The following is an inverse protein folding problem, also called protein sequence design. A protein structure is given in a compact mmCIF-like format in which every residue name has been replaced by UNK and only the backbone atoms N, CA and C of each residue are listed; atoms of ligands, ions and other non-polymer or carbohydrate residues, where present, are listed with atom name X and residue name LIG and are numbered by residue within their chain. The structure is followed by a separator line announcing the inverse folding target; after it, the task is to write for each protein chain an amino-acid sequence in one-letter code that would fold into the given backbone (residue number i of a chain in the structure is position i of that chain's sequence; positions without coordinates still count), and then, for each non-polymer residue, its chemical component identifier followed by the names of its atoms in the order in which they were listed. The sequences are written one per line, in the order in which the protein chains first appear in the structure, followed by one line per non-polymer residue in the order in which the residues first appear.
data_IF_012792825551
#
_entry.id   IF_012792825551
#
_cell.length_a   1.000
_cell.length_b   1.000
_cell.length_c   1.000
_cell.angle_alpha   90.00
_cell.angle_beta   90.00
_cell.angle_gamma   90.00
#
_symmetry.space_group_name_H-M   'P 1'
#
loop_
_entity.id
_entity.type
_entity.pdbx_description
1 polymer ?
#
# COMPACT_ATOMS: atom_id res chain seq x y z
N UNK A 1 4.17 -7.90 -31.67
CA UNK A 1 4.58 -8.19 -30.52
C UNK A 1 5.07 -6.98 -29.88
N UNK A 2 4.26 -6.39 -29.38
CA UNK A 2 5.06 -4.81 -28.56
C UNK A 2 6.18 -5.39 -27.51
N UNK A 3 7.41 -4.93 -27.48
CA UNK A 3 8.45 -5.58 -27.09
C UNK A 3 8.80 -5.41 -24.92
N UNK A 4 8.08 -6.87 -24.87
CA UNK A 4 8.20 -6.63 -23.24
C UNK A 4 9.43 -6.08 -22.69
N UNK A 5 10.09 -5.76 -23.10
CA UNK A 5 11.52 -5.00 -21.96
C UNK A 5 11.25 -3.17 -22.13
N UNK A 6 10.55 -2.50 -22.65
CA UNK A 6 10.08 -1.53 -22.90
C UNK A 6 9.57 -0.93 -21.67
N UNK A 7 8.63 -2.07 -20.76
CA UNK A 7 7.85 -1.26 -19.74
C UNK A 7 7.95 -1.53 -18.90
N UNK A 8 9.61 -2.12 -18.36
CA UNK A 8 10.07 -2.38 -16.97
C UNK A 8 10.70 -1.19 -16.85
N UNK A 9 9.83 0.03 -16.10
CA UNK A 9 10.52 1.01 -15.39
C UNK A 9 10.33 0.66 -14.15
N UNK A 10 12.22 0.43 -13.78
CA UNK A 10 12.69 -0.01 -12.67
C UNK A 10 11.77 0.85 -11.11
N UNK A 11 11.59 1.56 -11.10
CA UNK A 11 11.07 2.79 -10.00
C UNK A 11 9.37 2.89 -10.41
N UNK A 12 8.97 2.11 -11.11
CA UNK A 12 6.92 2.00 -11.11
C UNK A 12 6.61 1.39 -10.41
N UNK A 13 7.13 0.22 -9.47
CA UNK A 13 6.84 -0.71 -8.90
C UNK A 13 6.43 -0.49 -7.13
N UNK A 14 5.60 -0.08 -6.73
CA UNK A 14 5.18 0.17 -4.99
C UNK A 14 4.82 -0.70 -4.20
N UNK A 15 5.40 -1.58 -4.04
CA UNK A 15 5.59 -2.89 -2.83
C UNK A 15 3.93 -2.46 -2.14
N UNK A 16 3.13 -3.55 -1.83
CA UNK A 16 1.66 -3.67 -1.11
C UNK A 16 2.72 -3.79 0.27
N UNK A 17 2.41 -3.17 1.39
CA UNK A 17 2.52 -3.00 2.67
C UNK A 17 1.79 -4.42 3.52
N UNK A 18 0.95 -5.35 2.46
CA UNK A 18 -0.13 -6.38 3.22
C UNK A 18 1.11 -7.44 3.98
N UNK A 19 0.70 -7.88 4.84
CA UNK A 19 1.56 -9.02 5.56
C UNK A 19 0.55 -10.37 5.77
N UNK A 20 -0.20 -10.30 4.56
CA UNK A 20 -1.33 -11.24 4.91
C UNK A 20 -2.36 -11.87 5.98
N UNK A 21 -1.67 -10.90 7.14
CA UNK A 21 -2.98 -10.51 8.12
C UNK A 21 -4.22 -9.54 7.98
N UNK A 22 -5.73 -10.02 7.71
CA UNK A 22 -6.96 -9.50 7.50
C UNK A 22 -7.70 -9.22 8.74
N UNK A 23 -7.51 -8.25 9.98
CA UNK A 23 -8.06 -8.17 10.88
C UNK A 23 -8.07 -6.42 10.89
N UNK A 24 -9.36 -6.22 11.12
CA UNK A 24 -9.27 -4.44 11.34
C UNK A 24 -9.39 -4.64 13.10
N UNK A 25 -8.18 -3.41 13.63
CA UNK A 25 -8.78 -3.45 14.67
C UNK A 25 -10.13 -2.04 15.23
N UNK A 26 -10.66 -2.38 16.00
CA UNK A 26 -12.24 -1.80 15.56
C UNK A 26 -11.86 -0.16 16.94
N UNK A 27 -10.87 -0.25 17.40
CA UNK A 27 -10.69 1.55 18.33
C UNK A 27 -9.77 2.28 16.93
N UNK A 28 -8.98 2.24 15.81
CA UNK A 28 -8.36 3.09 15.33
C UNK A 28 -8.94 2.65 14.21
N UNK A 29 -9.56 1.58 13.32
CA UNK A 29 -9.99 1.27 12.18
C UNK A 29 -9.31 0.72 10.80
N UNK A 30 -8.18 0.92 11.66
CA UNK A 30 -6.42 0.11 10.70
C UNK A 30 -6.62 -1.53 10.97
N UNK A 31 -6.11 -1.96 10.00
CA UNK A 31 -5.80 -3.30 9.80
C UNK A 31 -4.31 -3.62 10.50
N UNK A 32 -4.31 -4.82 11.46
CA UNK A 32 -3.42 -5.04 12.49
C UNK A 32 -1.92 -5.06 12.30
N UNK A 33 -1.99 -6.12 10.96
CA UNK A 33 -0.92 -6.00 10.24
C UNK A 33 -0.33 -5.46 9.14
N UNK A 34 -0.90 -4.54 8.50
CA UNK A 34 -0.31 -3.36 7.61
C UNK A 34 -1.28 -1.88 7.39
N UNK A 35 -2.02 -1.43 8.75
CA UNK A 35 -2.13 -0.40 9.59
C UNK A 35 -3.06 0.62 8.31
N UNK A 36 -3.08 -0.10 7.18
CA UNK A 36 -4.12 0.31 6.15
C UNK A 36 -5.87 0.48 6.67
N UNK A 37 -6.56 1.55 6.11
CA UNK A 37 -7.99 1.10 6.61
C UNK A 37 -8.59 0.46 5.28
N UNK A 38 -10.06 0.06 5.44
CA UNK A 38 -10.89 -0.81 4.34
C UNK A 38 -10.81 -0.43 3.20
N UNK A 39 -10.51 1.09 3.04
CA UNK A 39 -10.87 1.89 2.22
C UNK A 39 -9.58 1.97 0.98
N UNK A 40 -8.46 2.19 2.03
CA UNK A 40 -6.86 1.71 1.36
C UNK A 40 -6.42 0.24 0.60
N UNK A 41 -7.51 -0.39 1.26
CA UNK A 41 -6.98 -2.06 0.98
C UNK A 41 -7.86 -2.25 0.18
N UNK A 42 -8.74 -1.61 -0.33
CA UNK A 42 -10.04 -1.92 -1.42
C UNK A 42 -9.66 -1.17 -3.04
N UNK A 43 -8.49 -0.15 -2.54
CA UNK A 43 -8.17 0.75 -3.80
C UNK A 43 -7.01 0.36 -4.21
N UNK A 44 -6.35 -0.25 -3.36
CA UNK A 44 -5.07 -0.83 -3.65
C UNK A 44 -4.79 -1.10 -5.11
N UNK A 45 -5.00 -2.02 -5.84
CA UNK A 45 -4.77 -2.55 -6.78
C UNK A 45 -5.21 -1.32 -8.11
N UNK A 46 -6.17 -0.40 -8.05
CA UNK A 46 -6.04 0.41 -9.03
C UNK A 46 -5.52 2.10 -8.52
N UNK A 47 -4.70 2.05 -7.32
CA UNK A 47 -4.17 3.41 -7.16
C UNK A 47 -2.71 3.67 -8.11
N UNK A 48 -2.63 4.50 -8.54
CA UNK A 48 -1.23 5.28 -9.54
C UNK A 48 0.09 5.19 -8.04
N UNK A 49 1.31 4.95 -8.71
CA UNK A 49 2.35 4.72 -7.81
C UNK A 49 2.56 6.28 -6.88
N UNK A 50 2.08 7.40 -7.50
CA UNK A 50 1.74 8.27 -6.39
C UNK A 50 1.12 8.71 -5.04
N UNK A 51 -0.22 7.77 -5.51
CA UNK A 51 -1.08 7.18 -4.63
C UNK A 51 -0.96 6.31 -3.38
N UNK A 52 -0.05 5.65 -3.81
CA UNK A 52 0.74 4.42 -3.16
C UNK A 52 1.80 4.09 -2.25
N UNK A 53 2.68 5.50 -3.01
CA UNK A 53 3.62 6.53 -2.25
C UNK A 53 2.88 7.62 -0.66
N UNK A 54 1.99 7.60 -1.23
CA UNK A 54 1.26 8.82 -0.35
C UNK A 54 0.63 7.53 1.04
N UNK A 55 0.07 6.71 0.46
CA UNK A 55 -0.27 5.73 1.60
C UNK A 55 0.98 4.78 2.39
N UNK A 56 1.87 5.15 2.01
CA UNK A 56 3.25 4.69 2.43
C UNK A 56 4.01 5.64 3.59
N UNK A 57 3.58 6.79 3.21
CA UNK A 57 4.08 8.24 3.92
C UNK A 57 2.79 8.16 5.26
N UNK A 58 1.62 7.91 4.95
CA UNK A 58 0.51 7.81 6.14
C UNK A 58 0.67 6.47 6.95
N UNK A 59 1.33 5.37 6.61
CA UNK A 59 1.72 4.30 7.51
C UNK A 59 3.07 4.93 8.58
N UNK A 60 4.14 5.46 7.85
CA UNK A 60 5.27 5.55 8.72
C UNK A 60 4.74 6.42 10.00
N UNK A 61 3.52 7.13 9.56
CA UNK A 61 3.31 8.72 10.51
C UNK A 61 2.01 7.83 11.63
N UNK A 62 1.40 6.58 11.24
CA UNK A 62 0.68 6.35 11.78
C UNK A 62 1.22 5.09 13.14
N UNK A 63 2.16 4.38 12.47
CA UNK A 63 3.04 3.42 13.29
C UNK A 63 3.81 4.43 14.17
N UNK A 64 4.53 5.55 14.08
CA UNK A 64 5.69 6.06 14.23
C UNK A 64 6.45 5.77 13.78
N UNK A 65 8.22 6.64 13.98
CA UNK A 65 9.94 5.72 13.69
C UNK A 65 9.92 4.88 15.06
N UNK A 66 9.73 3.67 14.57
CA UNK A 66 10.75 2.73 15.48
C UNK A 66 11.69 3.21 16.06
#
# INVERSE_FOLDING_TARGET
MRDRAAELEPDAYVPSPCICVCTIDPGTGWCVGCYRTLDEIAAWSGMSDAEKREVWRCLVERVGPA
#
